data_IF_329624296083
#
_entry.id   IF_329624296083
#
_cell.length_a   1.000
_cell.length_b   1.000
_cell.length_c   1.000
_cell.angle_alpha   90.00
_cell.angle_beta   90.00
_cell.angle_gamma   90.00
#
_symmetry.space_group_name_H-M   'P 1'
#
loop_
_entity.id
_entity.type
_entity.pdbx_description
1 polymer ?
#
# COMPACT_ATOMS: atom_id res chain seq x y z
N UNK A 1 -6.99 -13.82 -13.76
CA UNK A 1 -6.23 -14.20 -13.01
C UNK A 1 -4.59 -13.01 -13.75
N UNK A 2 -4.16 -13.87 -14.54
CA UNK A 2 -2.94 -13.10 -14.99
C UNK A 2 -3.33 -11.51 -14.82
N UNK A 3 -4.07 -10.64 -15.25
CA UNK A 3 -4.09 -8.73 -15.08
C UNK A 3 -3.89 -8.56 -14.20
N UNK A 4 -4.90 -9.15 -13.13
CA UNK A 4 -4.31 -8.51 -11.66
C UNK A 4 -3.07 -9.38 -10.87
N UNK A 5 -2.45 -10.41 -11.41
CA UNK A 5 -0.98 -10.64 -11.08
C UNK A 5 0.00 -10.14 -11.72
N UNK A 6 -0.21 -8.68 -13.06
CA UNK A 6 0.75 -8.07 -13.75
C UNK A 6 0.62 -7.00 -13.09
N UNK A 7 -0.62 -6.42 -12.84
CA UNK A 7 -1.32 -4.82 -11.49
C UNK A 7 -0.30 -4.89 -10.75
N UNK A 8 -0.62 -6.13 -10.02
CA UNK A 8 0.63 -6.43 -8.76
C UNK A 8 1.72 -6.45 -8.89
N UNK A 9 2.63 -6.87 -9.79
CA UNK A 9 3.48 -6.97 -10.44
C UNK A 9 3.94 -5.40 -10.44
N UNK A 10 3.35 -5.20 -11.36
CA UNK A 10 3.90 -3.70 -11.72
C UNK A 10 3.71 -2.75 -11.21
N UNK A 11 2.60 -2.62 -10.12
CA UNK A 11 2.32 -1.94 -9.34
C UNK A 11 2.96 -1.88 -7.84
N UNK A 12 3.32 -2.55 -7.73
CA UNK A 12 3.80 -3.10 -6.02
C UNK A 12 5.10 -3.38 -6.34
N UNK A 13 5.81 -4.64 -6.96
CA UNK A 13 7.24 -5.26 -7.15
C UNK A 13 8.12 -4.30 -7.97
N UNK A 14 7.63 -3.91 -9.10
CA UNK A 14 8.72 -3.36 -9.98
C UNK A 14 9.20 -1.76 -9.39
N UNK A 15 8.28 -0.70 -8.50
CA UNK A 15 8.50 -0.25 -8.40
C UNK A 15 9.35 -0.24 -6.51
N UNK A 16 8.84 -1.49 -5.67
CA UNK A 16 9.92 -1.19 -4.63
C UNK A 16 11.23 -1.84 -5.21
N UNK A 17 11.04 -2.86 -6.55
CA UNK A 17 12.29 -3.42 -6.91
C UNK A 17 13.60 -2.25 -7.07
N UNK A 18 12.84 -1.43 -7.91
CA UNK A 18 13.73 -0.39 -8.50
C UNK A 18 14.13 0.35 -7.27
N UNK A 19 13.45 0.92 -6.37
CA UNK A 19 14.05 2.28 -4.95
C UNK A 19 15.09 1.17 -4.57
N UNK A 20 14.63 -0.23 -4.26
CA UNK A 20 15.66 -0.80 -3.43
C UNK A 20 16.52 -1.42 -3.62
N UNK A 21 16.39 -1.78 -5.28
CA UNK A 21 18.01 -2.21 -5.75
C UNK A 21 18.71 -1.47 -6.48
N UNK A 22 18.26 -0.14 -7.26
CA UNK A 22 19.12 0.55 -7.52
C UNK A 22 19.78 1.87 -6.77
N UNK A 23 21.24 1.87 -6.45
CA UNK A 23 21.44 2.83 -5.77
C UNK A 23 21.23 2.15 -4.59
N UNK A 24 21.59 1.03 -4.15
CA UNK A 24 21.22 -0.08 -2.80
C UNK A 24 22.35 0.99 -2.01
N UNK A 25 21.28 0.73 -0.60
CA UNK A 25 22.27 1.65 0.55
C UNK A 25 23.03 0.34 1.59
N UNK A 26 23.51 0.60 2.21
CA UNK A 26 24.19 -0.83 2.85
C UNK A 26 23.02 -1.01 3.86
N UNK A 27 23.37 -2.21 3.98
CA UNK A 27 21.70 -2.84 5.32
C UNK A 27 22.50 -2.24 6.23
N UNK A 28 21.58 -1.70 7.36
CA UNK A 28 22.00 -1.63 8.45
C UNK A 28 20.98 -2.62 9.80
N UNK A 29 20.63 -3.54 9.27
CA UNK A 29 20.33 -4.47 9.96
C UNK A 29 18.86 -5.22 9.37
N UNK A 30 18.87 -6.67 10.22
CA UNK A 30 18.07 -7.35 9.29
C UNK A 30 16.46 -6.75 9.83
N UNK A 31 16.24 -6.56 10.87
CA UNK A 31 14.94 -5.93 11.33
C UNK A 31 14.93 -4.81 11.11
N UNK A 32 15.23 -3.97 10.75
CA UNK A 32 15.27 -2.31 10.26
C UNK A 32 15.05 -2.42 9.07
N UNK A 33 16.03 -3.52 8.27
CA UNK A 33 15.86 -3.16 6.67
C UNK A 33 14.26 -4.37 6.18
N UNK A 34 14.10 -5.56 6.97
CA UNK A 34 12.71 -6.03 6.74
C UNK A 34 11.49 -4.81 7.08
N UNK A 35 11.48 -4.16 7.96
CA UNK A 35 10.70 -3.77 8.56
C UNK A 35 10.24 -1.76 7.00
N UNK A 36 10.94 -1.50 7.33
CA UNK A 36 11.61 -0.51 6.06
C UNK A 36 11.11 -1.36 4.40
N UNK A 37 11.34 -2.29 4.29
CA UNK A 37 10.64 -2.79 2.80
C UNK A 37 9.54 -2.97 2.95
N UNK A 38 8.75 -3.58 4.48
CA UNK A 38 7.52 -4.30 4.25
C UNK A 38 6.79 -2.94 4.26
N UNK A 39 7.33 -1.51 4.90
CA UNK A 39 7.00 -0.25 4.89
C UNK A 39 6.61 0.16 3.44
N UNK A 40 7.61 0.34 2.54
CA UNK A 40 7.58 0.55 0.84
C UNK A 40 6.96 -0.42 0.32
N UNK A 41 6.90 -1.41 0.49
CA UNK A 41 6.07 -2.37 -0.06
C UNK A 41 4.45 -1.96 0.20
N UNK A 42 3.87 -1.76 1.43
CA UNK A 42 3.23 -1.48 1.73
C UNK A 42 2.05 0.11 1.06
N UNK A 43 3.39 1.21 1.38
CA UNK A 43 2.62 2.34 0.88
C UNK A 43 3.01 1.85 -0.90
N UNK A 44 3.34 0.91 -1.40
CA UNK A 44 2.71 0.72 -3.05
C UNK A 44 1.86 0.35 -2.80
N UNK A 45 1.47 -1.14 -2.19
CA UNK A 45 0.34 -1.35 -2.31
C UNK A 45 -0.95 -0.46 -1.52
N UNK A 46 -0.42 0.97 -1.20
CA UNK A 46 -1.58 1.89 -0.60
C UNK A 46 -1.89 2.86 -2.06
N UNK A 47 -1.14 2.49 -2.67
CA UNK A 47 -1.55 3.20 -4.29
C UNK A 47 -1.81 2.57 -5.11
N UNK A 48 -1.53 1.37 -5.17
CA UNK A 48 -2.09 0.39 -6.14
C UNK A 48 -4.18 -0.17 -5.82
N UNK A 49 -4.38 0.01 -4.39
CA UNK A 49 -5.71 0.11 -4.09
C UNK A 49 -6.79 1.41 -4.99
N UNK A 50 -5.98 2.46 -5.27
CA UNK A 50 -6.73 3.87 -6.35
C UNK A 50 -6.70 2.39 -7.41
N UNK A 51 -5.89 1.90 -8.46
CA UNK A 51 -6.45 1.41 -9.45
C UNK A 51 -7.17 0.14 -9.20
N UNK A 52 -7.22 -0.80 -8.27
CA UNK A 52 -8.09 -1.95 -8.53
C UNK A 52 -9.80 -1.05 -7.40
N UNK A 53 -9.40 -0.42 -6.97
CA UNK A 53 -10.69 0.92 -6.59
C UNK A 53 -12.33 -0.01 -6.59
N UNK A 54 -12.18 -0.56 -5.77
CA UNK A 54 -12.93 -1.36 -5.56
C UNK A 54 -14.31 -2.21 -6.40
N UNK A 55 -13.64 -1.76 -7.64
CA UNK A 55 -15.30 -1.64 -8.63
C UNK A 55 -15.21 -2.82 -9.40
N UNK A 56 -16.05 -3.24 -10.52
CA UNK A 56 -15.81 -4.14 -11.51
C UNK A 56 -15.05 -3.48 -12.63
N UNK A 57 -14.15 -4.72 -13.10
CA UNK A 57 -12.92 -4.10 -13.64
C UNK A 57 -13.32 -4.80 -15.10
N UNK A 58 -13.19 -4.33 -16.59
CA UNK A 58 -13.13 -5.12 -17.91
C UNK A 58 -12.77 -6.57 -17.76
N UNK A 59 -11.48 -7.01 -16.75
CA UNK A 59 -10.83 -7.91 -16.81
C UNK A 59 -9.78 -7.76 -15.54
N UNK A 60 -9.97 -9.33 -14.62
CA UNK A 60 -11.09 -10.47 -15.01
C UNK A 60 -12.52 -10.18 -15.18
N UNK A 61 -13.19 -10.73 -15.84
CA UNK A 61 -14.56 -11.21 -15.96
C UNK A 61 -14.97 -11.61 -14.98
N UNK A 62 -15.09 -11.12 -13.18
CA UNK A 62 -15.45 -11.70 -12.30
C UNK A 62 -16.67 -10.69 -12.03
N UNK A 63 -17.20 -11.08 -10.73
CA UNK A 63 -18.58 -10.17 -10.47
C UNK A 63 -17.84 -9.31 -9.66
N UNK A 64 -18.59 -8.59 -9.50
CA UNK A 64 -18.49 -7.39 -8.44
C UNK A 64 -18.15 -7.41 -6.77
N UNK A 65 -18.58 -8.61 -6.32
CA UNK A 65 -18.33 -9.07 -5.08
C UNK A 65 -16.87 -9.18 -4.91
N UNK A 66 -16.09 -9.79 -5.99
CA UNK A 66 -14.52 -10.25 -5.87
C UNK A 66 -13.92 -8.84 -5.85
N UNK A 67 -14.40 -8.11 -6.82
CA UNK A 67 -13.62 -6.90 -6.74
C UNK A 67 -13.81 -5.78 -5.39
N UNK A 68 -14.73 -6.03 -4.31
CA UNK A 68 -15.06 -5.38 -3.34
C UNK A 68 -13.99 -5.84 -1.96
N UNK A 69 -14.51 -7.47 -2.34
CA UNK A 69 -13.50 -7.98 -1.14
C UNK A 69 -12.12 -8.03 -1.48
N UNK A 70 -11.12 -8.22 -2.68
CA UNK A 70 -9.48 -8.06 -3.00
C UNK A 70 -9.60 -6.33 -2.60
N UNK A 71 -10.33 -5.56 -2.51
CA UNK A 71 -9.94 -4.46 -2.32
C UNK A 71 -9.89 -4.17 -0.62
N UNK A 72 -10.92 -4.96 -0.08
CA UNK A 72 -10.88 -4.82 1.70
C UNK A 72 -9.56 -5.53 1.84
N UNK A 73 -9.63 -6.79 1.36
CA UNK A 73 -8.46 -7.42 1.96
C UNK A 73 -7.30 -7.83 1.96
N UNK A 74 -6.78 -6.52 0.74
CA UNK A 74 -5.34 -5.93 0.34
C UNK A 74 -5.09 -4.71 1.20
N UNK A 75 -6.53 -4.01 1.46
CA UNK A 75 -6.71 -2.77 2.01
C UNK A 75 -6.19 -3.57 3.66
N UNK A 76 -7.01 -4.53 4.25
CA UNK A 76 -6.24 -5.10 5.79
C UNK A 76 -4.84 -5.78 5.35
N UNK A 77 -4.10 -6.08 4.31
CA UNK A 77 -3.05 -6.05 4.50
C UNK A 77 -1.95 -4.93 4.19
N UNK A 78 -2.35 -3.92 3.63
CA UNK A 78 -1.49 -2.53 3.61
C UNK A 78 -1.55 -2.47 5.12
N UNK A 79 -2.46 -2.23 5.96
CA UNK A 79 -2.31 -2.15 7.38
C UNK A 79 -1.64 -3.28 8.38
N UNK A 80 -1.64 -4.32 7.85
CA UNK A 80 -1.03 -5.23 8.35
C UNK A 80 0.90 -4.79 8.09
N UNK A 81 0.98 -4.61 7.05
CA UNK A 81 2.49 -4.20 6.37
C UNK A 81 2.78 -2.94 7.31
N UNK A 82 1.86 -1.56 7.55
CA UNK A 82 2.25 -0.44 8.35
C UNK A 82 2.51 -1.11 10.00
N UNK A 83 1.66 -2.12 10.51
CA UNK A 83 1.65 -1.93 11.65
C UNK A 83 2.94 -2.99 11.87
N UNK A 84 3.37 -3.67 10.89
CA UNK A 84 4.86 -4.51 11.11
C UNK A 84 5.33 -3.63 11.02
N UNK A 85 5.73 -2.58 9.96
CA UNK A 85 6.46 -1.93 9.87
C UNK A 85 6.65 -0.57 11.16
N UNK A 86 5.95 0.10 11.81
CA UNK A 86 6.38 0.61 12.80
C UNK A 86 6.55 -0.20 14.29
N UNK A 87 5.96 -2.00 14.38
CA UNK A 87 5.86 -2.06 15.61
C UNK A 87 7.60 -2.86 15.35
N UNK A 88 8.09 -3.61 14.36
CA UNK A 88 9.45 -3.74 14.35
C UNK A 88 9.96 -2.81 14.38
N UNK A 89 10.01 -1.67 14.01
CA UNK A 89 10.82 -0.41 14.30
C UNK A 89 11.10 0.21 15.84
N UNK A 90 9.89 0.01 16.27
CA UNK A 90 9.62 0.28 17.74
C UNK A 90 10.49 -0.89 18.60
N UNK A 91 10.58 -1.96 18.06
CA UNK A 91 10.74 -3.26 19.36
C UNK A 91 12.44 -3.07 18.77
N UNK A 92 13.20 -3.21 17.70
CA UNK A 92 14.47 -3.13 16.93
C UNK A 92 15.22 -2.18 17.55
N UNK A 93 14.64 -0.46 17.31
CA UNK A 93 15.06 0.54 17.87
C UNK A 93 14.12 1.53 18.77
N UNK A 94 14.11 1.05 20.42
CA UNK A 94 13.18 1.85 20.99
C UNK A 94 13.22 2.98 20.81
N UNK A 95 14.06 4.19 20.99
CA UNK A 95 14.50 5.39 20.64
C UNK A 95 13.43 6.35 19.63
N UNK A 96 12.84 5.48 18.57
CA UNK A 96 11.65 5.72 17.47
C UNK A 96 10.42 6.08 18.35
N UNK A 97 10.20 5.58 19.55
CA UNK A 97 9.27 6.15 20.66
C UNK A 97 9.46 7.81 20.33
N UNK A 98 10.39 8.85 20.11
CA UNK A 98 10.11 10.19 20.18
C UNK A 98 9.70 10.67 18.88
N UNK A 99 9.87 9.83 17.61
CA UNK A 99 9.10 9.88 16.55
C UNK A 99 7.58 10.03 16.64
N UNK A 100 6.95 9.70 17.44
CA UNK A 100 5.80 9.40 17.58
C UNK A 100 5.37 10.64 18.43
N UNK A 101 5.88 11.40 19.03
CA UNK A 101 5.65 12.96 19.73
C UNK A 101 5.77 13.95 18.68
N UNK A 102 5.04 15.32 18.94
CA UNK A 102 4.59 16.43 18.44
C UNK A 102 6.06 17.00 17.76
N UNK A 103 7.39 16.53 18.22
CA UNK A 103 8.55 17.27 18.59
C UNK A 103 9.37 16.63 17.20
N UNK A 104 8.63 15.83 16.95
CA UNK A 104 9.32 15.03 15.76
C UNK A 104 9.50 15.57 14.69
N UNK A 105 10.24 15.27 13.83
CA UNK A 105 10.12 16.19 12.37
C UNK A 105 9.04 15.88 11.12
N UNK A 106 8.31 16.72 10.72
CA UNK A 106 7.50 16.96 9.66
C UNK A 106 6.84 15.82 9.12
N UNK A 107 8.02 15.56 8.47
CA UNK A 107 7.41 14.13 7.89
C UNK A 107 7.49 12.88 8.46
N UNK A 108 8.04 12.71 9.54
CA UNK A 108 7.61 11.63 10.69
C UNK A 108 6.23 12.05 11.09
N UNK A 109 5.79 12.76 11.45
CA UNK A 109 4.00 13.58 11.51
C UNK A 109 3.62 13.35 10.79
N UNK A 110 3.67 13.44 9.23
CA UNK A 110 2.75 12.89 8.30
C UNK A 110 3.14 11.19 8.34
N UNK A 111 3.80 10.39 8.31
CA UNK A 111 4.24 9.41 8.43
C UNK A 111 2.73 9.08 9.64
N UNK A 112 3.03 9.57 10.53
CA UNK A 112 1.85 9.11 11.89
C UNK A 112 0.63 9.54 11.22
N UNK A 113 0.02 10.71 10.68
CA UNK A 113 -0.85 11.03 10.73
C UNK A 113 -1.67 9.53 9.45
N UNK A 114 -0.50 9.39 8.85
CA UNK A 114 -1.08 8.93 7.52
C UNK A 114 -1.62 7.44 8.07
N UNK A 115 -0.83 6.83 9.05
CA UNK A 115 -0.59 5.75 9.83
C UNK A 115 -2.39 5.72 10.21
N UNK A 116 -2.87 6.43 11.23
CA UNK A 116 -4.18 7.09 11.79
C UNK A 116 -4.87 7.26 11.04
N UNK A 117 -5.18 7.86 9.74
CA UNK A 117 -5.66 8.23 8.86
C UNK A 117 -6.32 6.15 7.92
N UNK A 118 -5.22 5.42 7.67
CA UNK A 118 -5.56 4.21 7.27
C UNK A 118 -5.99 3.57 8.01
N UNK A 119 -5.84 3.49 9.33
CA UNK A 119 -6.56 2.68 10.43
C UNK A 119 -7.98 2.93 10.43
N UNK A 120 -8.02 4.55 10.53
CA UNK A 120 -9.56 4.96 10.52
C UNK A 120 -10.23 4.79 9.49
N UNK A 121 -9.48 4.49 8.16
CA UNK A 121 -10.35 4.02 7.22
C UNK A 121 -10.69 2.44 7.27
N UNK A 122 -9.68 1.71 7.51
CA UNK A 122 -10.16 -0.03 7.70
C UNK A 122 -11.47 -0.06 8.38
N UNK A 123 -11.27 0.32 10.00
CA UNK A 123 -12.11 0.38 10.82
C UNK A 123 -13.59 0.90 10.36
N UNK A 124 -13.12 1.89 9.81
CA UNK A 124 -14.83 2.92 9.59
C UNK A 124 -15.72 1.86 8.35
N UNK A 125 -14.25 0.70 7.70
CA UNK A 125 -14.76 0.42 6.24
C UNK A 125 -15.65 -1.17 6.41
N UNK A 126 -14.96 -1.73 7.85
CA UNK A 126 -16.15 -2.64 8.69
C UNK A 126 -17.81 -2.66 8.52
N UNK A 127 -18.21 -3.45 7.77
CA UNK A 127 -19.94 -3.45 7.63
C UNK A 127 -21.07 -2.97 8.95
N UNK A 128 -20.38 -3.27 9.90
CA UNK A 128 -20.83 -3.08 11.42
C UNK A 128 -20.58 -1.97 11.70
N UNK A 129 -19.61 -1.24 11.75
CA UNK A 129 -19.03 -0.03 11.53
C UNK A 129 -19.34 1.42 10.42
N UNK A 130 -19.33 0.98 9.29
CA UNK A 130 -20.00 1.75 8.15
C UNK A 130 -20.83 2.67 8.14
N UNK A 131 -22.19 1.95 8.55
CA UNK A 131 -23.58 3.27 8.59
C UNK A 131 -23.05 3.89 9.78
N UNK A 132 -22.48 3.80 11.03
CA UNK A 132 -22.47 5.17 11.84
C UNK A 132 -21.86 6.39 11.31
N UNK A 133 -20.54 6.06 10.54
CA UNK A 133 -20.05 7.30 9.73
C UNK A 133 -20.65 7.40 8.46
N UNK A 134 -21.49 7.15 7.47
CA UNK A 134 -21.93 8.09 6.70
C UNK A 134 -23.33 7.12 6.34
N UNK A 135 -24.63 8.00 6.24
CA UNK A 135 -25.73 7.88 6.06
C UNK A 135 -26.06 7.26 5.00
N UNK A 136 -25.42 7.22 3.52
CA UNK A 136 -25.19 6.71 2.20
C UNK A 136 -24.19 6.29 1.54
N UNK A 137 -24.39 5.19 1.20
CA UNK A 137 -23.14 4.37 0.10
C UNK A 137 -22.40 5.42 -0.72
N UNK A 138 -23.13 6.77 -0.99
CA UNK A 138 -22.55 7.74 -1.81
C UNK A 138 -21.77 9.05 -1.01
N UNK A 139 -22.12 9.24 -0.16
CA UNK A 139 -21.35 10.06 0.82
C UNK A 139 -20.55 9.03 1.12
N UNK A 140 -20.25 7.88 1.33
CA UNK A 140 -19.42 6.94 1.88
C UNK A 140 -18.03 7.03 1.41
N UNK A 141 -18.44 6.88 -0.21
CA UNK A 141 -17.24 6.88 -0.91
C UNK A 141 -16.54 7.95 -1.41
N UNK A 142 -17.31 9.12 -1.09
CA UNK A 142 -16.83 10.45 -1.19
C UNK A 142 -15.73 10.79 -0.09
N UNK A 143 -16.19 10.58 1.07
CA UNK A 143 -14.86 10.91 2.06
C UNK A 143 -14.18 9.76 1.87
N UNK A 144 -14.11 8.51 1.80
CA UNK A 144 -13.55 7.39 1.89
C UNK A 144 -12.76 7.97 0.88
N UNK A 145 -12.56 7.98 -0.36
CA UNK A 145 -11.81 8.23 -1.38
C UNK A 145 -11.02 10.12 -1.12
N UNK A 146 -11.46 11.10 -0.49
CA UNK A 146 -10.72 11.90 -0.11
C UNK A 146 -9.65 11.90 1.13
N UNK A 147 -9.96 10.99 1.88
CA UNK A 147 -9.49 10.54 3.26
C UNK A 147 -8.31 9.51 2.83
N UNK A 148 -8.80 8.68 1.83
CA UNK A 148 -7.72 8.22 1.18
C UNK A 148 -6.97 9.09 0.74
N UNK A 149 -6.57 9.74 -0.20
CA UNK A 149 -5.97 10.77 -0.97
C UNK A 149 -5.02 11.67 -0.43
N UNK A 150 -5.86 11.50 0.62
CA UNK A 150 -5.29 12.76 1.92
C UNK A 150 -3.82 11.57 2.81
N UNK A 151 -4.20 10.54 3.04
CA UNK A 151 -3.57 9.35 3.34
C UNK A 151 -1.93 9.12 2.43
N UNK A 152 -2.22 8.87 1.20
CA UNK A 152 -1.68 8.79 0.46
C UNK A 152 -0.31 10.34 -0.09
N UNK A 153 -0.74 10.95 0.00
CA UNK A 153 -0.14 12.32 -0.10
C UNK A 153 0.93 12.63 1.43
N UNK A 154 0.47 12.23 2.29
CA UNK A 154 1.28 12.58 3.75
C UNK A 154 2.07 11.13 3.94
N UNK A 155 1.72 9.93 2.93
CA UNK A 155 2.82 8.78 3.21
C UNK A 155 3.75 9.33 2.17
N UNK A 156 3.57 10.47 1.39
CA UNK A 156 4.16 11.25 0.09
C UNK A 156 5.72 11.27 0.67
N UNK A 157 4.90 12.41 1.68
CA UNK A 157 5.85 13.28 2.23
C UNK A 157 6.44 12.61 3.47
N UNK A 158 6.17 11.48 3.88
CA UNK A 158 6.93 10.65 4.63
C UNK A 158 8.23 9.97 3.98
N UNK A 159 7.96 8.60 3.43
CA UNK A 159 9.06 8.48 1.76
C UNK A 159 9.73 9.20 1.71
N UNK A 160 9.71 10.08 0.89
CA UNK A 160 10.55 11.66 0.50
C UNK A 160 10.95 12.16 1.52
N UNK A 161 10.93 12.63 2.64
CA UNK A 161 11.04 13.30 3.36
C UNK A 161 12.41 12.06 4.14
N UNK A 162 11.90 10.93 4.44
CA UNK A 162 13.26 10.12 5.05
C UNK A 162 14.41 9.66 4.57
N UNK A 163 14.20 10.09 2.98
CA UNK A 163 15.28 10.15 1.94
C UNK A 163 16.10 8.84 1.76
N UNK A 164 16.02 7.45 2.44
CA UNK A 164 16.49 6.74 2.72
C UNK A 164 16.94 5.58 1.06
N UNK A 165 15.48 5.67 0.71
CA UNK A 165 15.15 4.37 -0.12
C UNK A 165 14.97 5.94 -1.26
N UNK A 166 15.10 7.13 -1.35
CA UNK A 166 13.99 8.02 -1.98
C UNK A 166 15.23 9.14 -2.57
N UNK A 167 16.26 9.19 -1.81
CA UNK A 167 17.46 10.38 -1.88
C UNK A 167 17.77 11.03 -3.42
N UNK A 168 17.62 10.22 -4.22
CA UNK A 168 18.39 10.46 -6.00
C UNK A 168 17.05 11.37 -5.99
N UNK A 169 17.35 12.12 -6.75
CA UNK A 169 16.36 13.02 -7.79
C UNK A 169 15.61 12.15 -8.93
N UNK A 170 15.70 11.37 -9.19
CA UNK A 170 15.08 10.36 -10.52
C UNK A 170 14.62 9.47 -9.37
N UNK A 171 14.10 9.10 -8.34
CA UNK A 171 13.46 7.75 -7.77
C UNK A 171 12.62 9.00 -6.67
N UNK A 172 12.92 10.28 -6.73
CA UNK A 172 11.87 11.42 -5.91
C UNK A 172 10.78 11.64 -7.37
N UNK A 173 11.44 11.84 -8.90
CA UNK A 173 10.64 12.06 -9.61
C UNK A 173 9.12 10.74 -9.91
N UNK A 174 9.99 9.22 -9.76
CA UNK A 174 9.34 8.19 -10.53
C UNK A 174 8.25 7.82 -9.37
N UNK A 175 8.44 8.38 -8.02
CA UNK A 175 7.77 8.24 -6.94
C UNK A 175 6.60 9.15 -6.94
N UNK A 176 6.77 10.68 -7.04
CA UNK A 176 5.79 11.53 -7.25
C UNK A 176 4.74 11.17 -8.50
N UNK A 177 5.36 10.85 -9.66
CA UNK A 177 4.71 10.25 -11.19
C UNK A 177 4.19 9.25 -10.59
N UNK A 178 4.26 8.01 -9.76
CA UNK A 178 3.54 7.11 -9.75
C UNK A 178 1.99 6.94 -8.71
N UNK A 179 2.70 7.99 -7.76
CA UNK A 179 1.71 8.34 -6.70
C UNK A 179 0.29 9.52 -7.29
N UNK A 180 0.78 10.68 -8.36
CA UNK A 180 -0.46 11.21 -9.52
C UNK A 180 -1.12 10.70 -10.17
N UNK A 181 -0.36 9.33 -10.70
CA UNK A 181 -1.14 8.31 -11.78
C UNK A 181 -1.89 7.23 -10.78
N UNK A 182 -1.89 7.53 -9.60
CA UNK A 182 -2.56 6.26 -8.82
C UNK A 182 -3.49 7.44 -8.16
N UNK A 183 -3.57 8.55 -7.78
CA UNK A 183 -4.36 9.32 -7.54
C UNK A 183 -5.70 9.92 -8.76
N UNK A 184 -5.03 10.33 -9.90
CA UNK A 184 -5.88 10.75 -11.44
C UNK A 184 -6.85 9.15 -11.05
N UNK A 185 -5.95 8.03 -11.29
CA UNK A 185 -6.41 6.55 -12.02
C UNK A 185 -8.18 6.24 -11.95
N UNK A 186 -8.68 6.31 -10.32
CA UNK A 186 -10.24 6.61 -10.38
C UNK A 186 -11.45 7.32 -10.50
N UNK A 187 -10.71 8.59 -11.28
CA UNK A 187 -11.51 9.73 -12.18
C UNK A 187 -11.18 9.38 -13.25
N UNK A 188 -10.50 8.92 -13.73
CA UNK A 188 -10.44 8.62 -15.57
C UNK A 188 -11.41 7.42 -16.18
N UNK A 189 -12.33 7.99 -17.13
CA UNK A 189 -13.89 7.54 -17.68
C UNK A 189 -13.05 5.60 -17.93
N UNK A 190 -14.22 4.71 -17.04
CA UNK A 190 -14.07 3.52 -17.30
C UNK A 190 -14.70 3.23 -18.46
N UNK A 191 -14.53 2.23 -19.58
CA UNK A 191 -15.72 1.28 -20.46
C UNK A 191 -16.74 0.89 -19.55
N UNK A 192 -17.47 1.57 -20.58
CA UNK A 192 -18.92 1.04 -19.78
C UNK A 192 -18.91 -0.75 -18.91
N UNK A 193 -19.81 -0.36 -18.32
CA UNK A 193 -19.79 -1.83 -17.61
C UNK A 193 -20.74 -3.18 -18.42
N UNK A 194 -21.18 -2.76 -19.57
CA UNK A 194 -22.01 -4.01 -20.10
C UNK A 194 -21.47 -4.91 -20.75
N UNK A 195 -20.05 -5.29 -20.21
CA UNK A 195 -19.61 -6.50 -20.68
C UNK A 195 -20.72 -8.11 -19.67
N UNK A 196 -21.44 -8.79 -20.49
CA UNK A 196 -22.00 -10.44 -19.89
C UNK A 196 -21.12 -11.23 -19.85
N UNK A 197 -21.54 -12.72 -19.15
CA UNK A 197 -20.34 -13.28 -19.09
C UNK A 197 -19.88 -13.40 -17.64
N UNK A 198 -19.61 -12.45 -16.56
CA UNK A 198 -18.99 -12.72 -15.70
C UNK A 198 -18.97 -13.57 -14.93
N UNK A 199 -18.08 -14.00 -14.46
CA UNK A 199 -18.08 -15.84 -13.50
C UNK A 199 -18.61 -15.07 -11.98
N UNK A 200 -19.71 -16.29 -11.62
CA UNK A 200 -19.95 -16.19 -10.31
C UNK A 200 -19.31 -16.63 -9.36
N UNK A 201 -19.91 -16.54 -8.05
CA UNK A 201 -18.87 -16.97 -6.87
C UNK A 201 -17.58 -17.47 -6.72
N UNK A 202 -17.22 -15.62 -7.54
CA UNK A 202 -15.95 -15.94 -7.39
C UNK A 202 -14.81 -15.35 -6.05
N UNK A 203 -15.75 -14.45 -5.32
CA UNK A 203 -15.34 -14.26 -4.41
C UNK A 203 -14.12 -14.36 -3.40
N UNK A 204 -14.22 -16.02 -3.00
CA UNK A 204 -13.32 -16.87 -2.28
C UNK A 204 -11.76 -16.23 -2.59
N UNK A 205 -11.96 -16.13 -4.27
CA UNK A 205 -10.82 -16.22 -4.81
C UNK A 205 -10.06 -15.19 -4.64
N UNK A 206 -10.78 -13.87 -4.22
CA UNK A 206 -9.98 -12.87 -4.01
C UNK A 206 -9.69 -12.43 -2.69
N UNK A 207 -9.97 -13.29 -1.77
CA UNK A 207 -9.05 -13.61 -0.48
C UNK A 207 -8.27 -14.18 -0.35
N UNK A 208 -8.11 -15.70 -1.33
CA UNK A 208 -6.70 -16.61 -1.39
C UNK A 208 -5.79 -15.60 -2.17
N UNK A 209 -6.14 -15.14 -3.01
CA UNK A 209 -4.90 -13.96 -3.55
C UNK A 209 -4.33 -12.87 -2.97
N UNK A 210 -5.28 -12.31 -2.50
CA UNK A 210 -5.04 -11.16 -1.02
C UNK A 210 -4.05 -11.96 -0.44
N UNK A 211 -4.10 -13.43 0.18
CA UNK A 211 -3.41 -13.67 1.22
C UNK A 211 -1.96 -14.25 0.66
N UNK A 212 -2.37 -14.75 -0.81
CA UNK A 212 -0.86 -14.98 -1.46
C UNK A 212 0.16 -13.79 -2.00
N UNK A 213 -0.86 -12.81 -2.05
CA UNK A 213 -0.38 -11.44 -2.58
C UNK A 213 0.79 -11.18 -1.08
N UNK A 214 0.25 -10.88 -0.22
CA UNK A 214 0.56 -10.77 1.31
C UNK A 214 2.04 -11.53 1.52
N UNK A 215 1.99 -13.05 1.22
CA UNK A 215 2.92 -13.68 1.60
C UNK A 215 3.80 -13.32 0.99
N UNK A 216 3.81 -12.95 -0.47
CA UNK A 216 5.09 -12.37 -1.39
C UNK A 216 5.21 -11.51 -1.29
N UNK A 217 4.66 -10.87 -0.56
CA UNK A 217 5.03 -9.52 -0.16
C UNK A 217 6.28 -9.12 0.75
N UNK A 218 5.86 -10.06 1.97
CA UNK A 218 6.45 -10.67 3.28
C UNK A 218 8.44 -11.01 3.11
N UNK A 219 7.93 -12.16 2.24
CA UNK A 219 8.67 -13.11 2.00
C UNK A 219 9.83 -12.16 1.05
N UNK A 220 9.72 -11.01 0.03
CA UNK A 220 9.78 -10.39 -0.68
C UNK A 220 10.85 -9.03 0.44
N UNK A 221 10.43 -8.81 1.27
CA UNK A 221 10.62 -7.91 2.20
C UNK A 221 12.11 -8.45 3.20
N UNK A 222 11.86 -9.84 3.45
CA UNK A 222 12.64 -10.71 4.20
C UNK A 222 14.15 -11.40 3.56
N UNK A 223 13.61 -11.50 2.05
CA UNK A 223 14.33 -11.48 1.18
C UNK A 223 15.53 -10.28 0.55
N UNK A 224 14.72 -9.40 0.71
CA UNK A 224 15.63 -7.71 0.55
C UNK A 224 16.44 -7.22 1.90
N UNK A 225 16.00 -7.88 2.80
CA UNK A 225 16.69 -7.79 4.65
C UNK A 225 17.80 -8.31 4.42
N UNK A 226 17.89 -9.88 3.87
CA UNK A 226 18.80 -10.79 4.03
C UNK A 226 19.89 -10.66 2.65
N UNK A 227 19.42 -9.80 1.39
CA UNK A 227 20.77 -9.53 0.76
C UNK A 227 21.16 -8.50 0.91
N UNK A 228 20.31 -7.42 1.75
CA UNK A 228 21.16 -6.21 2.31
C UNK A 228 22.08 -6.40 2.90
N UNK A 229 21.78 -7.28 4.02
CA UNK A 229 23.02 -7.78 5.27
C UNK A 229 23.88 -8.56 4.87
N UNK A 230 23.93 -9.43 4.04
CA UNK A 230 25.10 -10.41 3.25
C UNK A 230 26.34 -9.43 2.70
N UNK A 231 27.41 -9.57 3.38
CA UNK A 231 28.53 -8.99 2.65
C UNK A 231 28.74 -9.94 1.36
N UNK A 232 28.38 -9.33 0.28
CA UNK A 232 28.46 -10.26 -0.82
C UNK A 232 30.00 -9.61 -0.90
N UNK A 233 31.04 -10.41 -1.11
CA UNK A 233 32.04 -9.88 -1.96
C UNK A 233 31.85 -8.94 -3.17
N UNK A 234 32.13 -7.74 -3.15
CA UNK A 234 31.96 -6.86 -4.52
C UNK A 234 33.35 -7.31 -5.46
#
# INVERSE_FOLDING_TARGET
MPALIARLALGCLLPAAILLGLGAMPGLGYAWDFANAAGLLGACLLGLLFVIAGRPQPRPLYEGKFFLRLHRDLGFAAVALLLVHIGVLLVDEPLLIEDLLPSAPGYMLAGLASAILMLVLAISSLNRVRPRWSRSAASFRRWHYGASLFALLLMAVHVLGAGYYSGGIWKVALLVTLMLAAAIWPRLPKPGNGISGRQRNTAQRATWFALAASGVIIGLSALYSLLANLELPL
#
